data_IF_458196368257
#
_entry.id   IF_458196368257
#
_cell.length_a   1.000
_cell.length_b   1.000
_cell.length_c   1.000
_cell.angle_alpha   90.00
_cell.angle_beta   90.00
_cell.angle_gamma   90.00
#
_symmetry.space_group_name_H-M   'P 1'
#
loop_
_entity.id
_entity.type
_entity.pdbx_description
1 polymer ?
#
# COMPACT_ATOMS: atom_id res chain seq x y z
N UNK A 1 -35.59 -41.33 21.46
CA UNK A 1 -34.77 -42.19 21.16
C UNK A 1 -33.39 -41.82 19.89
N UNK A 2 -33.32 -40.96 19.42
CA UNK A 2 -31.64 -41.18 20.17
C UNK A 2 -30.50 -41.60 18.92
N UNK A 3 -29.84 -40.89 18.43
CA UNK A 3 -28.82 -40.39 18.63
C UNK A 3 -27.62 -39.89 17.19
N UNK A 4 -27.22 -38.68 17.13
CA UNK A 4 -26.15 -38.49 16.05
C UNK A 4 -25.27 -39.51 15.87
N UNK A 5 -24.23 -39.37 14.42
CA UNK A 5 -23.81 -38.05 14.44
C UNK A 5 -23.18 -37.82 12.43
N UNK A 6 -23.53 -36.81 12.33
CA UNK A 6 -22.47 -35.65 11.17
C UNK A 6 -21.28 -36.09 11.12
N UNK A 7 -21.16 -36.12 9.95
CA UNK A 7 -19.44 -35.93 9.50
C UNK A 7 -19.21 -34.82 8.80
N UNK A 8 -20.20 -33.94 8.51
CA UNK A 8 -20.03 -32.68 7.19
C UNK A 8 -18.22 -32.30 7.35
N UNK A 9 -17.70 -32.77 6.49
CA UNK A 9 -16.22 -32.18 6.11
C UNK A 9 -16.36 -30.58 5.64
N UNK A 10 -16.32 -29.62 6.93
CA UNK A 10 -16.14 -28.52 6.36
C UNK A 10 -14.47 -28.34 6.39
N UNK A 11 -13.96 -28.08 5.25
CA UNK A 11 -12.88 -27.53 5.14
C UNK A 11 -11.98 -26.86 6.24
N UNK A 12 -10.93 -27.41 6.99
CA UNK A 12 -10.00 -27.11 7.92
C UNK A 12 -9.40 -25.65 7.47
N UNK A 13 -10.06 -24.51 7.63
CA UNK A 13 -9.39 -23.33 7.57
C UNK A 13 -8.35 -23.27 8.40
N UNK A 14 -7.61 -23.36 7.59
CA UNK A 14 -5.92 -22.86 8.60
C UNK A 14 -6.34 -21.90 9.58
N UNK A 15 -6.65 -21.97 10.53
CA UNK A 15 -5.99 -20.91 11.59
C UNK A 15 -4.57 -19.95 11.94
N UNK A 16 -4.00 -20.48 11.18
CA UNK A 16 -2.94 -19.29 11.33
C UNK A 16 -3.59 -17.80 10.96
N UNK A 17 -3.46 -16.92 12.43
CA UNK A 17 -3.63 -15.70 13.05
C UNK A 17 -3.06 -15.47 11.67
N UNK A 18 -3.65 -14.80 10.22
CA UNK A 18 -3.07 -14.06 9.45
C UNK A 18 -2.81 -12.44 9.83
N UNK A 19 -1.66 -11.76 9.75
CA UNK A 19 -1.67 -10.45 10.16
C UNK A 19 -2.26 -9.62 9.85
N UNK A 20 -2.94 -8.75 10.42
CA UNK A 20 -4.30 -8.34 9.97
C UNK A 20 -3.85 -7.27 8.72
N UNK A 21 -4.40 -6.34 8.30
CA UNK A 21 -4.06 -5.97 6.77
C UNK A 21 -3.60 -4.72 7.25
N UNK A 22 -2.57 -4.12 7.46
CA UNK A 22 -2.01 -2.70 7.53
C UNK A 22 -2.76 -1.77 6.84
N UNK A 23 -2.66 -0.51 7.23
CA UNK A 23 -3.14 0.99 6.49
C UNK A 23 -2.52 1.04 5.19
N UNK A 24 -3.40 1.42 4.10
CA UNK A 24 -2.12 1.68 3.06
C UNK A 24 -1.35 2.80 3.17
N UNK A 25 -0.32 3.29 2.42
CA UNK A 25 0.50 4.39 2.51
C UNK A 25 0.38 5.48 1.96
N UNK A 26 -0.07 6.87 1.61
CA UNK A 26 -0.35 7.76 1.46
C UNK A 26 0.52 7.57 -0.29
N UNK A 27 0.21 8.23 -0.99
CA UNK A 27 1.16 8.37 -2.01
C UNK A 27 1.90 9.72 -2.32
N UNK A 28 3.37 9.05 -2.22
CA UNK A 28 4.29 10.74 -1.96
C UNK A 28 3.55 11.68 -3.14
N UNK A 29 4.20 13.23 -3.14
CA UNK A 29 3.85 14.02 -3.75
C UNK A 29 4.22 13.89 -5.36
N UNK A 30 5.65 13.49 -5.46
CA UNK A 30 5.94 13.49 -7.12
C UNK A 30 5.37 12.18 -7.45
N UNK A 31 4.98 10.59 -6.82
CA UNK A 31 3.81 9.60 -7.16
C UNK A 31 2.77 9.98 -8.00
N UNK A 32 2.39 10.75 -7.22
CA UNK A 32 0.82 11.30 -7.29
C UNK A 32 1.14 12.04 -8.67
N UNK A 33 2.10 13.14 -8.50
CA UNK A 33 2.24 14.00 -9.73
C UNK A 33 2.40 13.23 -11.26
N UNK A 34 3.34 12.37 -10.94
CA UNK A 34 3.71 11.01 -11.86
C UNK A 34 2.12 10.24 -12.52
N UNK A 35 1.64 9.86 -11.51
CA UNK A 35 0.46 9.45 -12.08
C UNK A 35 -0.02 10.06 -12.87
N UNK A 36 -0.44 11.15 -12.26
CA UNK A 36 -1.83 11.94 -13.26
C UNK A 36 -1.16 12.53 -14.54
N UNK A 37 0.39 12.48 -14.57
CA UNK A 37 0.88 13.11 -15.98
C UNK A 37 0.94 11.72 -16.70
N UNK A 38 1.13 10.71 -16.46
CA UNK A 38 0.68 9.24 -17.16
C UNK A 38 -0.74 9.59 -18.01
N UNK A 39 -1.33 9.82 -16.69
CA UNK A 39 -3.04 9.36 -17.04
C UNK A 39 -3.18 10.49 -17.70
N UNK A 40 -2.77 11.50 -17.87
CA UNK A 40 -3.16 12.81 -18.40
C UNK A 40 -2.88 12.81 -20.01
N UNK A 41 -2.73 11.41 -20.59
CA UNK A 41 -2.23 10.85 -22.56
C UNK A 41 -1.00 11.37 -22.72
N UNK A 42 0.24 11.79 -21.33
CA UNK A 42 1.65 12.35 -21.80
C UNK A 42 2.39 11.00 -22.32
N UNK A 43 1.71 9.78 -21.90
CA UNK A 43 1.96 8.33 -22.20
C UNK A 43 1.32 7.94 -23.65
N UNK A 44 0.46 8.23 -24.08
CA UNK A 44 0.02 8.27 -25.41
C UNK A 44 0.51 8.77 -25.98
N UNK A 45 0.32 10.43 -26.33
CA UNK A 45 1.29 11.65 -26.68
C UNK A 45 2.64 11.03 -27.14
N UNK A 46 3.40 10.53 -26.60
CA UNK A 46 5.08 10.40 -26.56
C UNK A 46 5.07 8.84 -27.30
N UNK A 47 3.89 7.84 -27.08
CA UNK A 47 4.43 7.33 -27.66
C UNK A 47 3.42 6.78 -29.70
N UNK A 48 2.77 8.16 -29.24
CA UNK A 48 1.91 8.63 -30.79
C UNK A 48 3.20 9.04 -32.02
N UNK A 49 3.97 10.16 -31.05
CA UNK A 49 5.31 10.55 -31.96
C UNK A 49 6.29 9.60 -32.43
N UNK A 50 6.25 8.96 -30.76
CA UNK A 50 7.87 7.88 -31.24
C UNK A 50 7.42 6.39 -30.59
N UNK A 51 6.77 5.46 -31.57
CA UNK A 51 6.22 4.24 -31.20
C UNK A 51 7.77 3.52 -30.09
N UNK A 52 8.45 3.95 -30.64
CA UNK A 52 9.85 3.01 -30.10
C UNK A 52 9.57 3.41 -28.91
N UNK A 53 9.68 4.88 -28.23
CA UNK A 53 9.93 5.80 -26.93
C UNK A 53 9.80 4.71 -26.15
N UNK A 54 10.31 4.04 -25.08
CA UNK A 54 10.10 2.99 -23.86
C UNK A 54 10.17 4.12 -22.54
N UNK A 55 9.38 2.95 -21.59
CA UNK A 55 8.79 3.87 -20.46
C UNK A 55 9.77 4.50 -19.65
N UNK A 56 10.83 4.15 -19.29
CA UNK A 56 11.63 4.85 -19.18
C UNK A 56 11.88 6.62 -19.72
N UNK A 57 12.11 6.68 -21.19
CA UNK A 57 12.31 8.61 -21.63
C UNK A 57 10.90 9.30 -21.02
N UNK A 58 9.77 8.46 -21.14
CA UNK A 58 8.58 8.99 -20.32
C UNK A 58 8.72 9.43 -18.75
N UNK A 59 9.24 8.45 -18.29
CA UNK A 59 9.48 8.48 -17.00
C UNK A 59 11.05 9.86 -16.60
N UNK A 60 11.53 10.11 -17.25
CA UNK A 60 12.95 10.74 -17.44
C UNK A 60 12.40 12.18 -17.78
N UNK A 61 11.23 12.50 -18.67
CA UNK A 61 10.13 13.46 -19.11
C UNK A 61 9.75 14.13 -17.48
N UNK A 62 8.57 13.10 -17.08
CA UNK A 62 7.71 13.53 -16.08
C UNK A 62 8.67 13.83 -14.56
N UNK A 63 9.94 13.42 -14.71
CA UNK A 63 10.83 14.04 -13.47
C UNK A 63 11.64 14.89 -13.79
N UNK A 64 11.72 15.24 -14.95
CA UNK A 64 11.88 16.39 -15.38
C UNK A 64 10.85 17.96 -15.35
N UNK A 65 9.37 17.51 -15.40
CA UNK A 65 8.57 18.35 -15.48
C UNK A 65 8.22 18.65 -14.12
N UNK A 66 8.40 17.50 -13.12
CA UNK A 66 8.13 17.29 -11.72
C UNK A 66 9.25 18.36 -11.12
N UNK A 67 10.65 18.83 -11.54
CA UNK A 67 11.57 19.87 -10.96
C UNK A 67 11.32 21.18 -11.61
N UNK A 68 10.50 21.40 -12.82
CA UNK A 68 10.43 22.76 -13.62
C UNK A 68 8.76 23.12 -13.36
N UNK A 69 8.39 22.37 -12.65
CA UNK A 69 6.79 22.96 -11.84
C UNK A 69 6.85 24.07 -10.91
N UNK A 70 6.40 24.86 -10.51
CA UNK A 70 6.75 25.97 -9.47
C UNK A 70 6.40 25.44 -7.94
N UNK A 71 6.73 26.17 -6.90
CA UNK A 71 6.74 25.77 -5.22
C UNK A 71 5.28 25.93 -5.12
N UNK A 72 4.72 26.52 -5.62
CA UNK A 72 3.39 26.61 -5.75
C UNK A 72 2.33 25.20 -5.56
N UNK A 73 2.40 25.09 -6.86
CA UNK A 73 1.80 23.55 -7.67
C UNK A 73 2.66 22.29 -6.50
N UNK A 74 3.59 22.36 -6.40
CA UNK A 74 4.52 21.28 -5.27
C UNK A 74 3.72 21.37 -4.22
N UNK A 75 3.73 22.70 -3.70
CA UNK A 75 2.75 22.82 -2.12
C UNK A 75 1.77 22.15 -2.21
N UNK A 76 1.16 22.10 -3.34
CA UNK A 76 -0.28 21.71 -3.48
C UNK A 76 -0.18 20.44 -3.00
N UNK A 77 0.49 19.29 -3.99
CA UNK A 77 0.99 17.52 -4.00
C UNK A 77 1.34 17.46 -2.45
N UNK A 78 2.02 18.30 -1.74
CA UNK A 78 2.61 18.48 -0.30
C UNK A 78 1.69 18.15 0.96
N UNK A 79 0.72 19.70 0.71
CA UNK A 79 -0.17 19.56 1.49
C UNK A 79 -1.24 18.35 1.62
N UNK A 80 -1.48 17.91 0.19
CA UNK A 80 -2.25 16.69 0.18
C UNK A 80 -1.77 15.36 0.57
N UNK A 81 -0.95 15.00 0.47
CA UNK A 81 0.12 14.25 1.39
C UNK A 81 0.20 14.49 2.63
N UNK A 82 0.22 15.28 3.50
CA UNK A 82 0.62 15.83 4.90
C UNK A 82 -0.61 15.34 5.41
N UNK A 83 -2.07 15.75 4.62
CA UNK A 83 -3.33 15.32 5.28
C UNK A 83 -3.35 13.53 5.07
N UNK A 84 -3.53 13.00 4.25
CA UNK A 84 -3.51 11.83 3.86
C UNK A 84 -2.21 10.89 4.76
N UNK A 85 -1.40 11.56 5.35
CA UNK A 85 0.24 10.96 6.15
C UNK A 85 -0.53 11.19 7.56
N UNK A 86 -1.27 12.24 8.02
CA UNK A 86 -1.60 12.25 9.51
C UNK A 86 -2.89 11.35 9.31
N UNK A 87 -3.66 10.85 8.68
CA UNK A 87 -4.37 9.94 8.43
C UNK A 87 -4.21 8.70 8.66
N UNK A 88 -3.08 8.49 7.73
CA UNK A 88 -2.21 6.84 7.65
C UNK A 88 -1.82 6.51 9.06
N UNK A 89 -0.74 7.65 9.78
CA UNK A 89 -0.07 7.45 11.18
C UNK A 89 -1.18 7.58 11.91
N UNK A 90 -2.86 7.97 11.77
CA UNK A 90 -3.51 7.44 13.32
C UNK A 90 -3.99 6.50 13.17
N UNK A 91 -4.63 6.09 11.62
CA UNK A 91 -4.85 4.57 11.21
C UNK A 91 -3.60 3.26 11.73
N UNK A 92 -2.30 3.51 11.67
CA UNK A 92 -1.56 2.59 11.78
C UNK A 92 -1.40 2.66 13.43
N UNK A 93 -1.04 4.08 14.04
CA UNK A 93 -1.38 4.01 15.42
C UNK A 93 -2.18 3.01 16.01
N UNK A 94 -3.61 3.09 15.67
CA UNK A 94 -5.05 2.00 16.03
C UNK A 94 -4.99 0.36 15.56
N UNK A 95 -3.86 0.80 14.63
CA UNK A 95 -3.73 -1.11 13.90
C UNK A 95 -2.57 -1.75 15.06
N UNK A 96 -1.43 -0.82 15.41
CA UNK A 96 -0.55 -1.95 15.96
C UNK A 96 -1.30 -1.88 17.35
N UNK A 97 -2.06 -1.15 18.44
CA UNK A 97 -2.84 -0.90 18.80
C UNK A 97 -4.04 -2.09 18.71
N UNK A 98 -4.51 -2.67 17.82
CA UNK A 98 -5.29 -4.02 17.67
C UNK A 98 -5.04 -4.96 18.44
N UNK A 99 -5.79 -5.61 19.30
CA UNK A 99 -5.83 -6.85 19.64
C UNK A 99 -5.58 -7.97 18.59
N UNK A 100 -5.89 -7.92 17.65
CA UNK A 100 -5.75 -8.97 16.39
C UNK A 100 -4.08 -8.77 16.31
N UNK A 101 -3.07 -7.59 16.20
CA UNK A 101 -2.13 -7.07 16.15
C UNK A 101 -0.96 -7.61 16.95
N UNK A 102 -1.37 -7.21 18.08
CA UNK A 102 -0.80 -8.18 19.61
C UNK A 102 -0.72 -9.32 19.54
N UNK A 103 -2.06 -10.35 19.34
CA UNK A 103 -2.21 -11.50 19.43
C UNK A 103 -0.80 -12.16 18.18
N UNK A 104 -1.26 -11.63 16.92
CA UNK A 104 -0.15 -12.07 15.94
C UNK A 104 1.20 -12.23 16.59
N UNK A 105 1.69 -10.72 17.20
CA UNK A 105 3.14 -10.68 17.49
C UNK A 105 3.34 -11.54 18.65
N UNK A 106 2.60 -11.83 19.97
CA UNK A 106 2.78 -12.49 20.46
C UNK A 106 2.55 -13.95 20.60
N UNK A 107 2.09 -14.58 19.48
CA UNK A 107 2.29 -15.92 18.77
C UNK A 107 3.32 -15.78 18.48
N UNK A 108 3.97 -15.02 17.14
CA UNK A 108 5.68 -14.83 16.63
C UNK A 108 6.64 -14.60 17.30
N UNK A 109 6.71 -14.14 18.61
CA UNK A 109 7.69 -14.24 19.65
C UNK A 109 7.56 -14.71 20.62
N UNK A 110 6.48 -16.02 20.91
CA UNK A 110 6.44 -17.17 21.37
C UNK A 110 6.98 -18.29 20.53
N UNK A 111 6.65 -17.91 19.24
CA UNK A 111 7.33 -18.97 18.38
C UNK A 111 8.62 -19.14 18.30
N UNK A 112 9.16 -18.06 18.14
CA UNK A 112 10.62 -17.62 18.17
C UNK A 112 11.38 -18.20 19.03
N UNK A 113 10.79 -18.31 20.57
CA UNK A 113 11.21 -18.30 21.52
C UNK A 113 11.41 -19.79 22.01
N UNK A 114 10.38 -20.83 21.61
CA UNK A 114 10.51 -22.04 21.37
C UNK A 114 11.74 -22.50 20.62
N UNK A 115 11.73 -22.16 19.35
CA UNK A 115 12.66 -22.58 18.60
C UNK A 115 14.22 -21.99 19.10
N UNK A 116 14.64 -21.38 19.59
CA UNK A 116 15.55 -20.89 20.00
C UNK A 116 16.26 -21.47 21.25
N UNK A 117 15.34 -22.41 22.29
CA UNK A 117 15.63 -23.08 23.36
C UNK A 117 15.86 -24.85 23.14
#
# INVERSE_FOLDING_TARGET
MGEECDCGITNQSDFSMKAPKPPDRPLVPYMRYSRKMWSKSLFSKVRAENPDAQLWDIGKIIGQMWRDISDADKAVYQHEYEIEKAEYEKAFKAYQNSHAYQQYINAKVTSVDIFFK
#
